data_IF_856925349471
#
_entry.id   IF_856925349471
#
_cell.length_a   1.000
_cell.length_b   1.000
_cell.length_c   1.000
_cell.angle_alpha   90.00
_cell.angle_beta   90.00
_cell.angle_gamma   90.00
#
_symmetry.space_group_name_H-M   'P 1'
#
loop_
_entity.id
_entity.type
_entity.pdbx_description
1 polymer ?
#
# COMPACT_ATOMS: atom_id res chain seq x y z
N UNK A 1 32.48 -0.41 12.96
CA UNK A 1 31.46 1.23 13.37
C UNK A 1 30.13 0.94 11.97
N UNK A 2 29.79 -0.28 11.60
CA UNK A 2 29.11 -0.11 10.62
C UNK A 2 27.24 -0.79 10.83
N UNK A 3 27.48 -0.90 12.29
CA UNK A 3 26.35 -1.87 12.74
C UNK A 3 25.28 -0.59 13.40
N UNK A 4 25.87 0.79 13.47
CA UNK A 4 24.18 2.26 14.30
C UNK A 4 23.77 2.65 12.62
N UNK A 5 24.41 2.44 11.78
CA UNK A 5 23.58 3.27 10.24
C UNK A 5 22.58 1.88 9.95
N UNK A 6 22.92 0.45 10.14
CA UNK A 6 22.31 -0.33 9.37
C UNK A 6 20.96 -0.59 10.61
N UNK A 7 21.23 -0.05 12.03
CA UNK A 7 19.96 -0.03 12.83
C UNK A 7 19.12 0.91 12.40
N UNK A 8 19.68 2.44 11.84
CA UNK A 8 18.77 3.53 11.67
C UNK A 8 18.16 3.19 10.54
N UNK A 9 18.83 2.93 9.28
CA UNK A 9 18.21 2.97 7.87
C UNK A 9 16.68 1.70 8.29
N UNK A 10 17.31 1.08 8.93
CA UNK A 10 16.69 -0.41 9.33
C UNK A 10 15.17 0.24 10.03
N UNK A 11 15.18 1.02 10.92
CA UNK A 11 14.33 1.64 11.81
C UNK A 11 13.70 2.50 11.17
N UNK A 12 13.91 3.04 10.15
CA UNK A 12 13.43 4.33 8.83
C UNK A 12 12.58 3.48 8.18
N UNK A 13 12.87 2.24 7.71
CA UNK A 13 12.45 1.26 6.73
C UNK A 13 11.32 0.55 7.39
N UNK A 14 11.41 0.44 9.03
CA UNK A 14 10.25 0.05 9.22
C UNK A 14 9.55 0.60 10.73
N UNK A 15 9.59 1.93 10.02
CA UNK A 15 8.49 2.92 10.98
C UNK A 15 7.54 3.36 10.45
N UNK A 16 6.45 3.79 10.96
CA UNK A 16 5.40 3.96 11.01
C UNK A 16 4.60 4.22 9.70
N UNK A 17 5.34 5.59 8.94
CA UNK A 17 5.07 5.73 8.01
C UNK A 17 5.26 5.13 7.04
N UNK A 18 6.18 4.06 6.86
CA UNK A 18 6.16 2.77 5.67
C UNK A 18 5.28 1.92 5.86
N UNK A 19 4.74 1.38 6.84
CA UNK A 19 2.98 0.93 7.48
C UNK A 19 1.99 2.01 6.74
N UNK A 20 2.04 2.94 7.03
CA UNK A 20 1.01 3.63 6.24
C UNK A 20 0.80 3.70 4.70
N UNK A 21 2.42 3.80 4.29
CA UNK A 21 2.39 3.45 2.35
C UNK A 21 1.80 2.37 2.47
N UNK A 22 2.25 0.99 2.95
CA UNK A 22 1.58 -0.38 2.84
C UNK A 22 0.29 -0.42 2.51
N UNK A 23 -0.35 0.37 3.60
CA UNK A 23 -1.85 0.39 4.08
C UNK A 23 -2.55 1.36 2.80
N UNK A 24 -1.76 2.30 2.09
CA UNK A 24 -2.62 2.98 1.11
C UNK A 24 -2.05 2.20 -0.08
N UNK A 25 -1.05 2.19 -0.56
CA UNK A 25 -0.43 0.67 -1.65
C UNK A 25 -1.75 -0.08 -1.36
N UNK A 26 -2.42 -0.69 -0.18
CA UNK A 26 -3.24 -1.95 -0.14
C UNK A 26 -4.96 -1.41 -0.87
N UNK A 27 -5.09 -0.10 -0.04
CA UNK A 27 -6.29 0.84 -0.60
C UNK A 27 -6.23 0.86 -2.10
N UNK A 28 -5.40 1.15 -2.85
CA UNK A 28 -5.30 1.55 -3.89
C UNK A 28 -5.58 0.00 -5.34
N UNK A 29 -4.76 -1.36 -4.62
CA UNK A 29 -4.75 -2.08 -5.28
C UNK A 29 -6.49 -2.38 -4.98
N UNK A 30 -7.27 -2.53 -3.97
CA UNK A 30 -8.84 -2.89 -3.44
C UNK A 30 -9.05 -1.83 -4.37
N UNK A 31 -9.65 -0.77 -5.05
CA UNK A 31 -10.12 0.24 -5.56
C UNK A 31 -9.68 0.24 -7.39
N UNK A 32 -8.74 -0.32 -7.63
CA UNK A 32 -7.70 -0.98 -9.16
C UNK A 32 -9.08 -2.00 -8.92
N UNK A 33 -8.99 -3.43 -8.39
CA UNK A 33 -9.68 -4.46 -8.36
C UNK A 33 -11.56 -3.96 -8.69
N UNK A 34 -12.26 -3.21 -8.03
CA UNK A 34 -13.44 -2.87 -7.92
C UNK A 34 -13.71 -2.18 -9.06
N UNK A 35 -12.82 -1.39 -9.21
CA UNK A 35 -12.84 -0.28 -10.49
C UNK A 35 -13.28 -1.67 -11.65
N UNK A 36 -11.75 -1.94 -11.80
CA UNK A 36 -11.97 -3.33 -12.98
C UNK A 36 -13.08 -4.96 -13.08
N UNK A 37 -13.45 -4.73 -11.86
CA UNK A 37 -14.74 -5.36 -11.52
C UNK A 37 -16.44 -5.17 -12.41
N UNK A 38 -15.73 -3.43 -11.73
CA UNK A 38 -17.19 -2.47 -12.80
C UNK A 38 -16.92 -2.37 -14.01
N UNK A 39 -15.91 -2.89 -14.48
CA UNK A 39 -16.03 -2.52 -16.25
C UNK A 39 -15.25 -1.08 -16.53
N UNK A 40 -14.97 0.07 -15.32
CA UNK A 40 -14.46 1.29 -15.24
C UNK A 40 -12.93 1.30 -15.51
N UNK A 41 -12.43 0.83 -17.03
CA UNK A 41 -11.24 1.04 -17.26
C UNK A 41 -10.00 1.88 -16.85
N UNK A 42 -11.01 3.10 -16.89
CA UNK A 42 -9.84 4.26 -16.92
C UNK A 42 -9.54 4.79 -16.05
N UNK A 43 -10.65 4.23 -14.90
CA UNK A 43 -10.49 4.55 -13.39
C UNK A 43 -9.10 2.95 -12.76
N UNK A 44 -9.65 1.89 -13.10
CA UNK A 44 -8.51 1.09 -12.71
C UNK A 44 -7.35 1.17 -12.87
N UNK A 45 -6.98 1.77 -14.53
CA UNK A 45 -5.71 2.16 -15.14
C UNK A 45 -5.41 3.47 -14.14
N UNK A 46 -5.77 4.67 -14.10
CA UNK A 46 -5.53 5.29 -13.22
C UNK A 46 -5.13 5.11 -11.90
N UNK A 47 -5.81 4.41 -10.85
CA UNK A 47 -5.55 3.71 -9.53
C UNK A 47 -4.25 2.36 -9.56
N UNK A 48 -4.37 2.10 -10.78
CA UNK A 48 -2.92 1.20 -11.29
C UNK A 48 -1.81 1.48 -11.14
N UNK A 49 -1.79 2.79 -11.89
CA UNK A 49 -0.49 3.68 -11.82
C UNK A 49 -0.32 4.13 -10.87
N UNK A 50 -0.86 4.71 -9.68
CA UNK A 50 -0.74 5.27 -8.19
C UNK A 50 0.02 3.87 -7.59
N UNK A 51 -0.55 2.93 -7.90
CA UNK A 51 0.07 1.60 -6.97
C UNK A 51 1.12 0.85 -7.26
N UNK A 52 1.94 1.51 -8.34
CA UNK A 52 2.89 0.69 -9.31
C UNK A 52 3.70 2.30 -8.43
N UNK A 53 3.79 2.96 -8.40
CA UNK A 53 4.46 4.32 -8.20
C UNK A 53 4.85 4.29 -6.53
N UNK A 54 3.56 4.13 -6.06
CA UNK A 54 3.78 3.94 -4.52
C UNK A 54 4.57 2.41 -4.04
N UNK A 55 4.52 0.97 -4.54
CA UNK A 55 5.30 0.44 -4.17
C UNK A 55 7.07 0.36 -5.01
N UNK A 56 6.88 1.40 -5.70
CA UNK A 56 8.49 1.73 -6.22
C UNK A 56 9.06 2.71 -5.13
N UNK A 57 8.10 3.39 -4.39
CA UNK A 57 8.95 4.60 -3.90
C UNK A 57 8.80 4.00 -2.39
N UNK A 58 8.36 2.69 -1.77
CA UNK A 58 8.28 1.75 -0.85
C UNK A 58 9.79 1.28 -0.79
N UNK A 59 9.95 0.54 -2.36
CA UNK A 59 10.98 0.14 -2.64
C UNK A 59 12.47 0.41 -2.23
N UNK A 60 12.29 1.89 -2.98
CA UNK A 60 13.47 3.09 -3.19
C UNK A 60 13.53 3.74 -1.53
N UNK A 61 12.67 3.66 -0.84
CA UNK A 61 13.10 4.36 0.61
C UNK A 61 14.31 4.45 1.67
N UNK A 62 14.87 2.93 1.39
CA UNK A 62 16.10 2.49 1.96
C UNK A 62 17.33 3.45 1.09
N UNK A 63 17.26 3.47 -0.44
CA UNK A 63 18.50 4.02 -0.91
C UNK A 63 18.20 5.65 -1.24
N UNK A 64 16.88 6.00 -1.12
CA UNK A 64 16.87 8.14 -1.30
C UNK A 64 15.65 8.11 -0.40
N UNK A 65 15.21 9.18 0.50
CA UNK A 65 14.28 9.92 1.23
C UNK A 65 13.31 10.48 0.33
N UNK A 66 13.44 10.28 -0.78
CA UNK A 66 12.50 10.57 -2.32
C UNK A 66 11.09 10.22 -1.75
N UNK A 67 10.17 10.46 -0.79
CA UNK A 67 9.09 9.96 -0.84
C UNK A 67 8.32 11.38 -2.20
N UNK A 68 7.47 10.37 -2.59
CA UNK A 68 6.87 10.74 -4.06
C UNK A 68 5.95 12.14 -3.22
N UNK A 69 6.15 13.24 -4.15
CA UNK A 69 5.02 14.35 -3.44
C UNK A 69 3.56 13.85 -3.15
N UNK A 70 3.34 14.77 -2.51
CA UNK A 70 2.06 14.87 -1.64
C UNK A 70 0.43 14.55 -2.74
N UNK A 71 -0.28 13.14 -1.65
CA UNK A 71 -1.27 12.78 -2.44
C UNK A 71 -2.28 13.33 -2.86
N UNK A 72 -2.46 14.85 -1.53
CA UNK A 72 -3.31 15.37 -1.91
C UNK A 72 -3.92 16.17 -3.21
N UNK A 73 -2.26 16.68 -3.63
CA UNK A 73 -2.75 17.39 -4.80
C UNK A 73 -2.75 17.20 -6.36
N UNK A 74 -3.66 15.47 -6.69
CA UNK A 74 -3.78 14.93 -7.77
C UNK A 74 -2.66 15.09 -8.97
N UNK A 75 -1.91 13.52 -9.01
CA UNK A 75 -0.99 12.99 -9.50
C UNK A 75 -1.63 13.79 -11.43
N UNK A 76 -0.32 14.53 -12.08
CA UNK A 76 -0.77 15.10 -13.18
C UNK A 76 0.75 14.36 -13.68
N UNK A 77 0.43 12.69 -14.10
CA UNK A 77 0.94 12.26 -15.58
C UNK A 77 2.22 12.39 -15.51
N UNK A 78 2.58 10.90 -15.74
CA UNK A 78 3.73 10.07 -16.16
C UNK A 78 4.54 9.62 -15.14
N UNK A 79 4.75 8.20 -15.46
CA UNK A 79 5.89 7.33 -14.57
C UNK A 79 7.60 8.22 -15.19
N UNK A 80 7.46 9.59 -14.99
CA UNK A 80 8.69 10.18 -15.49
C UNK A 80 9.91 9.45 -15.11
N UNK A 81 10.84 8.71 -15.40
CA UNK A 81 11.70 8.83 -15.67
C UNK A 81 12.51 8.33 -13.99
N UNK A 82 11.79 6.86 -13.76
CA UNK A 82 12.60 5.80 -12.62
C UNK A 82 13.13 4.86 -13.39
N UNK A 83 14.87 5.58 -12.88
CA UNK A 83 15.79 4.34 -13.43
C UNK A 83 15.49 2.74 -12.62
N UNK A 84 14.97 2.35 -14.16
CA UNK A 84 14.59 0.89 -13.98
C UNK A 84 15.69 0.07 -14.61
N UNK A 85 16.68 0.69 -14.54
CA UNK A 85 18.00 -0.38 -14.50
C UNK A 85 18.25 -1.01 -12.90
N UNK A 86 17.73 -2.51 -13.50
CA UNK A 86 18.14 -3.86 -12.22
C UNK A 86 16.72 -3.93 -11.67
N UNK A 87 15.89 -3.69 -12.12
CA UNK A 87 14.65 -4.14 -11.60
C UNK A 87 13.65 -4.83 -13.01
N UNK A 88 13.81 -5.93 -13.58
CA UNK A 88 12.91 -6.39 -14.77
C UNK A 88 11.67 -7.26 -14.21
N UNK A 89 11.43 -6.49 -12.80
CA UNK A 89 9.78 -6.80 -12.49
C UNK A 89 9.34 -5.51 -13.11
N UNK A 90 9.86 -4.54 -12.48
CA UNK A 90 9.46 -3.16 -12.90
C UNK A 90 9.33 -2.47 -13.93
N UNK A 91 10.63 -3.17 -14.93
CA UNK A 91 10.45 -2.91 -16.45
C UNK A 91 9.07 -3.62 -16.95
N UNK A 92 8.48 -4.65 -16.87
CA UNK A 92 7.54 -5.52 -17.62
C UNK A 92 6.31 -4.87 -16.86
N UNK A 93 6.17 -4.44 -15.74
CA UNK A 93 5.16 -3.83 -15.02
C UNK A 93 4.98 -2.56 -15.72
N UNK A 94 5.78 -1.84 -15.71
CA UNK A 94 5.76 -0.66 -16.58
C UNK A 94 5.25 -0.53 -17.97
N UNK A 95 5.85 -1.01 -18.94
CA UNK A 95 5.43 -1.45 -20.06
C UNK A 95 4.00 -1.96 -20.07
N UNK A 96 3.28 -2.59 -19.67
CA UNK A 96 1.73 -3.04 -19.11
C UNK A 96 1.24 -1.94 -18.68
N UNK A 97 1.27 -1.32 -17.65
CA UNK A 97 1.14 -0.28 -17.47
C UNK A 97 0.47 1.12 -18.38
N UNK A 98 1.66 1.46 -19.30
CA UNK A 98 1.89 1.96 -20.36
C UNK A 98 0.91 1.40 -21.40
N UNK A 99 0.71 0.07 -21.92
CA UNK A 99 0.17 -0.38 -22.61
C UNK A 99 -1.90 -0.26 -21.90
N UNK A 100 -1.81 -0.39 -21.23
CA UNK A 100 -3.18 0.13 -20.02
C UNK A 100 -3.78 1.19 -20.35
N UNK A 101 -2.81 2.21 -20.41
CA UNK A 101 -3.21 3.56 -20.66
C UNK A 101 -3.43 4.08 -21.93
N UNK A 102 -2.66 3.57 -23.07
CA UNK A 102 -2.74 4.13 -24.14
C UNK A 102 -4.08 3.58 -24.59
N UNK A 103 -4.60 2.18 -24.00
CA UNK A 103 -5.86 1.61 -24.47
C UNK A 103 -6.35 1.33 -23.47
N UNK A 104 -7.06 1.40 -22.95
CA UNK A 104 -7.38 1.04 -21.50
C UNK A 104 -8.72 0.18 -22.01
N UNK A 105 -8.65 -1.05 -21.27
CA UNK A 105 -9.26 -2.41 -21.70
C UNK A 105 -9.01 -3.64 -20.76
N UNK A 106 -10.45 -4.13 -20.49
CA UNK A 106 -10.15 -5.72 -19.47
C UNK A 106 -8.43 -6.87 -19.54
N UNK A 107 -8.17 -6.83 -20.75
CA UNK A 107 -7.16 -7.74 -20.85
C UNK A 107 -6.23 -7.22 -20.65
N UNK A 108 -5.62 -6.14 -20.79
CA UNK A 108 -4.61 -5.27 -20.42
C UNK A 108 -4.40 -4.75 -18.96
N UNK A 109 -5.69 -4.54 -18.22
CA UNK A 109 -5.64 -4.15 -16.75
C UNK A 109 -5.33 -5.80 -16.04
N UNK A 110 -6.39 -7.05 -16.61
CA UNK A 110 -5.22 -7.77 -15.81
C UNK A 110 -4.49 -8.10 -15.85
N UNK A 111 -4.07 -7.89 -17.43
CA UNK A 111 -2.29 -8.60 -17.70
C UNK A 111 -1.38 -7.48 -16.68
N UNK A 112 -1.83 -6.13 -16.54
CA UNK A 112 -0.88 -5.21 -15.25
C UNK A 112 -1.24 -5.39 -13.80
N UNK A 113 -2.26 -5.75 -13.80
CA UNK A 113 -2.33 -6.52 -12.16
C UNK A 113 -2.03 -7.82 -11.89
N UNK A 114 -1.90 -8.76 -12.63
CA UNK A 114 -1.32 -9.91 -12.37
C UNK A 114 0.50 -9.72 -12.37
N UNK A 115 0.81 -8.39 -13.21
CA UNK A 115 2.54 -8.20 -12.41
C UNK A 115 2.57 -7.50 -11.36
N UNK A 116 1.63 -6.80 -10.96
CA UNK A 116 1.66 -5.63 -9.83
C UNK A 116 1.58 -6.71 -8.32
N UNK A 117 0.50 -7.27 -8.72
CA UNK A 117 0.42 -8.38 -7.37
C UNK A 117 1.60 -9.08 -6.78
N UNK A 118 2.58 -9.41 -7.62
CA UNK A 118 3.83 -10.52 -6.85
C UNK A 118 4.44 -9.15 -6.82
N UNK A 119 4.88 -8.43 -7.93
CA UNK A 119 5.68 -6.89 -7.03
C UNK A 119 5.50 -6.41 -5.63
N UNK A 120 4.12 -6.26 -5.48
CA UNK A 120 3.61 -5.12 -3.91
C UNK A 120 3.61 -6.80 -3.27
N UNK A 121 3.66 -8.14 -3.56
CA UNK A 121 4.33 -8.91 -2.48
C UNK A 121 5.36 -8.96 -2.06
N UNK A 122 6.16 -9.03 -3.08
CA UNK A 122 8.28 -8.90 -2.98
C UNK A 122 8.02 -7.95 -2.18
N UNK A 123 7.31 -6.77 -2.32
CA UNK A 123 7.36 -5.65 -1.62
C UNK A 123 7.92 -5.69 -0.10
N UNK A 124 6.02 -6.03 0.27
CA UNK A 124 6.13 -6.24 1.70
C UNK A 124 7.00 -7.51 2.20
N UNK A 125 7.22 -8.24 1.50
CA UNK A 125 8.64 -9.47 1.70
C UNK A 125 10.24 -8.42 2.21
N UNK A 126 10.04 -7.74 1.24
CA UNK A 126 11.31 -6.93 1.78
C UNK A 126 11.33 -6.15 3.34
N UNK A 127 9.75 -5.80 3.50
CA UNK A 127 9.73 -4.92 4.95
C UNK A 127 9.83 -6.12 6.17
N UNK A 128 9.77 -7.58 5.32
CA UNK A 128 9.89 -8.37 6.87
C UNK A 128 8.11 -8.94 7.20
N UNK A 129 6.92 -8.38 5.80
CA UNK A 129 5.64 -8.95 6.10
C UNK A 129 5.58 -10.83 5.55
N UNK A 130 5.72 -11.36 6.46
CA UNK A 130 5.63 -12.70 6.36
C UNK A 130 4.27 -13.29 5.84
N UNK A 131 3.13 -12.59 6.45
CA UNK A 131 2.03 -13.21 5.86
C UNK A 131 1.43 -11.08 5.42
N UNK A 132 0.10 -11.86 4.54
CA UNK A 132 -0.57 -11.40 3.74
C UNK A 132 -0.87 -9.59 5.29
N UNK A 133 -0.95 -8.77 4.13
CA UNK A 133 -1.24 -7.75 5.46
C UNK A 133 -3.13 -7.72 5.13
N UNK A 134 -3.58 -7.76 6.45
CA UNK A 134 -5.30 -7.63 6.33
C UNK A 134 -5.89 -6.85 5.51
N UNK A 135 -6.42 -6.88 4.12
CA UNK A 135 -7.28 -5.93 3.59
C UNK A 135 -8.12 -5.37 4.55
N UNK A 136 -7.69 -4.15 4.56
CA UNK A 136 -8.41 -3.01 5.03
C UNK A 136 -9.73 -2.85 4.47
N UNK A 137 -10.08 -2.58 3.32
CA UNK A 137 -11.49 -2.61 2.42
C UNK A 137 -12.34 -4.02 2.24
N UNK A 138 -11.99 -4.65 2.87
CA UNK A 138 -13.30 -5.85 2.71
C UNK A 138 -14.37 -5.26 2.28
N UNK A 139 -15.33 -6.05 1.66
CA UNK A 139 -17.02 -5.81 1.64
C UNK A 139 -17.99 -6.49 2.78
N UNK A 140 -17.16 -6.56 3.80
CA UNK A 140 -17.73 -6.48 4.92
C UNK A 140 -17.44 -5.42 5.54
N UNK A 141 -19.03 -4.75 5.44
CA UNK A 141 -19.04 -3.40 5.85
C UNK A 141 -18.59 -2.75 6.85
N UNK A 142 -18.28 -1.55 7.09
CA UNK A 142 -18.37 -0.02 8.94
C UNK A 142 -17.04 -0.93 9.31
N UNK A 143 -16.61 -2.29 9.54
CA UNK A 143 -15.93 -2.88 10.24
C UNK A 143 -14.41 -2.71 10.28
N UNK A 144 -14.11 -1.80 9.30
CA UNK A 144 -12.37 -1.43 9.33
C UNK A 144 -11.67 -0.84 10.89
N UNK A 145 -12.30 0.07 10.58
CA UNK A 145 -11.99 1.57 11.86
C UNK A 145 -12.26 0.65 13.31
N UNK A 146 -13.56 -0.22 13.32
CA UNK A 146 -13.89 -1.09 14.75
C UNK A 146 -12.79 -2.22 14.96
N UNK A 147 -12.11 -2.84 13.68
CA UNK A 147 -11.36 -3.89 13.58
C UNK A 147 -9.94 -3.27 14.10
N UNK A 148 -9.19 -2.38 13.46
CA UNK A 148 -8.24 -1.83 13.78
C UNK A 148 -8.35 -0.93 15.46
N UNK A 149 -9.29 -0.54 15.70
CA UNK A 149 -9.70 -0.02 16.60
C UNK A 149 -9.41 -1.67 17.91
N UNK A 150 -10.02 -2.55 17.93
CA UNK A 150 -9.51 -3.50 18.57
C UNK A 150 -8.61 -4.43 18.41
N UNK A 151 -7.98 -4.53 17.07
CA UNK A 151 -6.40 -5.23 17.43
C UNK A 151 -5.37 -4.29 17.92
N UNK A 152 -5.78 -3.26 17.78
CA UNK A 152 -4.63 -1.66 18.48
C UNK A 152 -4.77 -2.10 19.94
N UNK A 153 -6.06 -2.20 20.97
CA UNK A 153 -6.31 -2.18 22.20
C UNK A 153 -6.13 -3.77 22.41
N UNK A 154 -6.32 -4.61 21.96
CA UNK A 154 -5.57 -6.10 22.30
C UNK A 154 -4.43 -6.11 22.60
N UNK A 155 -3.47 -5.35 21.54
CA UNK A 155 -1.85 -5.41 21.52
C UNK A 155 -1.96 -4.28 22.54
N UNK A 156 -2.20 -3.24 22.89
CA UNK A 156 -1.90 -1.93 23.74
C UNK A 156 -2.13 -2.93 25.10
N UNK A 157 -2.93 -3.39 25.39
CA UNK A 157 -3.64 -4.23 27.28
C UNK A 157 -2.34 -5.76 27.27
N UNK A 158 -2.14 -6.20 25.88
CA UNK A 158 -1.35 -7.39 26.10
C UNK A 158 0.15 -6.45 26.97
N UNK A 159 0.82 -5.58 26.44
CA UNK A 159 2.01 -4.95 26.81
C UNK A 159 2.00 -4.30 28.59
N UNK A 160 1.07 -4.00 29.12
CA UNK A 160 0.12 -3.28 29.89
C UNK A 160 -0.32 -2.14 29.92
N UNK A 161 -0.83 -1.49 29.13
CA UNK A 161 -0.90 -0.84 28.52
C UNK A 161 -1.91 0.39 28.53
N UNK A 162 -2.83 0.54 28.78
CA UNK A 162 -4.35 1.33 29.32
C UNK A 162 -4.22 1.62 27.86
N UNK A 163 -6.09 1.09 27.67
CA UNK A 163 -7.40 0.62 26.68
C UNK A 163 -7.03 1.94 25.64
N UNK A 164 -6.89 1.97 24.54
CA UNK A 164 -7.35 2.54 23.39
C UNK A 164 -8.78 2.97 23.05
N UNK A 165 -9.44 2.11 23.44
CA UNK A 165 -10.98 2.48 23.43
C UNK A 165 -11.77 3.25 24.61
N UNK A 166 -12.14 4.39 23.98
CA UNK A 166 -12.83 5.19 25.22
C UNK A 166 -13.30 4.44 25.83
N UNK A 167 -13.54 4.41 27.30
CA UNK A 167 -14.14 4.24 28.58
C UNK A 167 -15.91 4.12 28.45
N UNK A 168 -16.38 5.21 28.00
CA UNK A 168 -17.41 5.78 27.08
C UNK A 168 -18.17 4.75 26.40
N UNK A 169 -17.44 3.93 25.33
CA UNK A 169 -17.93 2.90 24.19
C UNK A 169 -17.98 2.01 24.84
N UNK A 170 -17.80 1.60 25.64
CA UNK A 170 -17.63 0.03 26.82
C UNK A 170 -18.95 -0.42 27.55
N UNK A 171 -19.00 1.35 28.54
CA UNK A 171 -19.86 1.45 29.41
C UNK A 171 -21.41 1.59 28.71
N UNK A 172 -22.14 0.09 29.38
CA UNK A 172 -23.34 0.05 29.04
C UNK A 172 -23.94 0.69 30.22
N UNK A 173 -23.62 2.04 30.59
CA UNK A 173 -24.68 2.92 31.07
C UNK A 173 -26.12 3.39 30.34
N UNK A 174 -26.88 2.18 30.55
CA UNK A 174 -28.63 2.37 29.75
C UNK A 174 -28.66 4.27 30.90
N UNK A 175 -29.08 4.78 30.15
CA UNK A 175 -29.64 6.27 30.63
C UNK A 175 -31.30 5.29 31.54
#
# INVERSE_FOLDING_TARGET
>A
MKRIQDVNDWAVWRCHATFRFLYYLQSIMDDTAGAAKAGQWDVAVHTLREAVLLAVSIRRMPDSCDVIPDVTEGFKGHLGSYDTQGDVGLEALSQSVNRAVRAPCKALVEEAMSLLQPYVRETELMLGYGHEIPELRSAKGTSMLLRLLRETDQFSQSQGLPSVIPATWVTKEKP
#
